data_IF_184237141912
#
_entry.id   IF_184237141912
#
_cell.length_a   1.000
_cell.length_b   1.000
_cell.length_c   1.000
_cell.angle_alpha   90.00
_cell.angle_beta   90.00
_cell.angle_gamma   90.00
#
_symmetry.space_group_name_H-M   'P 1'
#
loop_
_entity.id
_entity.type
_entity.pdbx_description
1 polymer ?
#
# COMPACT_ATOMS: atom_id res chain seq x y z
N UNK A 1 -9.14 -13.22 -11.74
CA UNK A 1 -8.05 -12.08 -12.04
C UNK A 1 -6.94 -11.51 -10.42
N UNK A 2 -6.22 -11.32 -10.60
CA UNK A 2 -5.34 -10.60 -9.41
C UNK A 2 -6.16 -9.46 -9.15
N UNK A 3 -6.25 -9.30 -7.60
CA UNK A 3 -6.88 -7.44 -7.38
C UNK A 3 -5.23 -6.95 -6.81
N UNK A 4 -5.13 -5.70 -7.25
CA UNK A 4 -4.50 -4.73 -7.74
C UNK A 4 -5.24 -3.65 -6.51
N UNK A 5 -4.65 -3.72 -5.80
CA UNK A 5 -4.67 -2.61 -4.66
C UNK A 5 -3.95 -1.93 -4.07
N UNK A 6 -4.32 -0.11 -4.00
CA UNK A 6 -3.25 0.89 -3.77
C UNK A 6 -3.72 0.94 -2.64
N UNK A 7 -2.55 1.65 -1.33
CA UNK A 7 -2.95 2.10 -0.34
C UNK A 7 -2.09 2.94 -0.11
N UNK A 8 -2.60 4.28 0.17
CA UNK A 8 -2.47 5.82 0.63
C UNK A 8 -2.72 5.94 1.83
N UNK A 9 -1.78 5.89 3.07
CA UNK A 9 -1.83 6.73 3.88
C UNK A 9 -1.90 8.37 4.00
N UNK A 10 -2.77 8.86 4.69
CA UNK A 10 -2.97 10.49 4.39
C UNK A 10 -2.88 11.08 5.82
N UNK A 11 -2.33 12.29 6.71
CA UNK A 11 -2.27 12.47 7.48
C UNK A 11 -2.71 13.92 7.77
N UNK A 12 -2.94 14.93 7.11
CA UNK A 12 -3.97 16.00 7.12
C UNK A 12 -3.70 16.45 5.58
N UNK A 13 -2.79 16.28 4.89
CA UNK A 13 -3.11 17.35 3.44
C UNK A 13 -3.72 16.84 2.21
N UNK A 14 -4.48 17.27 1.65
CA UNK A 14 -5.92 17.03 0.32
C UNK A 14 -4.28 17.09 -0.86
N UNK A 15 -3.63 17.85 -0.94
CA UNK A 15 -2.78 18.11 -2.50
C UNK A 15 -1.79 17.40 -2.64
N UNK A 16 -1.67 16.59 -1.91
CA UNK A 16 -0.44 15.50 -1.65
C UNK A 16 -0.63 14.59 -2.83
N UNK A 17 -2.40 13.68 -2.20
CA UNK A 17 -2.83 12.66 -2.43
C UNK A 17 -3.27 12.45 -4.12
N UNK A 18 -3.80 13.72 -4.60
CA UNK A 18 -3.65 13.91 -6.06
C UNK A 18 -2.60 13.32 -7.01
N UNK A 19 -1.69 13.57 -6.42
CA UNK A 19 -0.43 13.56 -6.76
C UNK A 19 0.21 11.70 -6.41
N UNK A 20 0.33 11.62 -5.61
CA UNK A 20 0.67 10.08 -5.10
C UNK A 20 -0.55 9.13 -6.11
N UNK A 21 -1.89 9.28 -6.63
CA UNK A 21 -2.69 8.70 -6.94
C UNK A 21 -2.76 8.42 -8.49
N UNK A 22 -2.27 9.33 -8.95
CA UNK A 22 -1.55 9.62 -10.51
C UNK A 22 -0.23 9.03 -11.03
N UNK A 23 0.79 8.91 -9.35
CA UNK A 23 1.91 8.67 -9.85
C UNK A 23 2.00 6.53 -9.38
N UNK A 24 1.15 6.31 -9.11
CA UNK A 24 0.38 4.87 -8.18
C UNK A 24 -0.24 4.45 -9.85
N UNK A 25 -0.92 5.06 -10.47
CA UNK A 25 -1.82 4.51 -11.72
C UNK A 25 -0.55 4.39 -12.89
N UNK A 26 0.10 5.65 -12.93
CA UNK A 26 1.42 5.55 -13.88
C UNK A 26 2.15 4.23 -13.40
N UNK A 27 2.40 3.67 -12.21
CA UNK A 27 2.96 2.49 -12.06
C UNK A 27 2.59 1.39 -12.33
N UNK A 28 1.10 1.49 -11.99
CA UNK A 28 0.12 0.00 -12.62
C UNK A 28 0.16 -0.06 -13.92
N UNK A 29 0.39 1.32 -14.88
CA UNK A 29 0.07 0.83 -16.23
C UNK A 29 1.12 0.09 -16.35
N UNK A 30 2.35 1.21 -16.05
CA UNK A 30 3.78 0.52 -16.25
C UNK A 30 4.18 -1.34 -16.34
N UNK A 31 3.36 -1.50 -15.11
CA UNK A 31 3.49 -3.08 -14.70
C UNK A 31 2.36 -3.73 -15.24
N UNK A 32 1.40 -3.47 -16.33
CA UNK A 32 0.31 -4.09 -16.93
C UNK A 32 -0.84 -4.71 -15.82
N UNK A 33 -0.90 -3.60 -14.97
CA UNK A 33 -2.05 -3.58 -13.58
C UNK A 33 -3.04 -3.72 -13.95
N UNK A 34 -3.90 -3.91 -14.73
CA UNK A 34 -5.09 -3.28 -14.79
C UNK A 34 -6.22 -2.56 -14.07
N UNK A 35 -7.12 -2.87 -13.58
CA UNK A 35 -8.08 -2.41 -12.35
C UNK A 35 -7.32 -2.06 -11.28
N UNK A 36 -7.38 -0.59 -10.35
CA UNK A 36 -6.65 -0.39 -9.40
C UNK A 36 -7.51 -0.03 -8.45
N UNK A 37 -7.91 -0.71 -7.07
CA UNK A 37 -8.70 -0.13 -5.97
C UNK A 37 -7.94 0.37 -4.80
N UNK A 38 -8.17 2.02 -4.64
CA UNK A 38 -7.59 2.50 -3.96
C UNK A 38 -8.14 2.62 -2.27
N UNK A 39 -7.43 2.34 -1.42
CA UNK A 39 -7.54 2.38 0.32
C UNK A 39 -7.03 3.21 0.64
N UNK A 40 -7.47 4.18 1.37
CA UNK A 40 -7.26 5.84 1.66
C UNK A 40 -7.08 5.37 3.03
N UNK A 41 -6.22 5.81 3.87
CA UNK A 41 -6.40 5.30 5.71
C UNK A 41 -5.97 7.03 6.18
N UNK A 42 -6.92 7.89 7.00
CA UNK A 42 -6.59 8.68 7.27
C UNK A 42 -6.26 8.62 8.96
N UNK A 43 -5.03 8.24 8.88
CA UNK A 43 -4.59 7.93 10.15
C UNK A 43 -3.66 7.86 10.56
N UNK A 44 -2.96 8.66 11.77
CA UNK A 44 -1.49 9.03 11.87
C UNK A 44 -0.80 7.44 12.12
N UNK A 45 0.34 7.36 11.89
CA UNK A 45 1.57 6.19 11.61
C UNK A 45 2.09 6.00 12.77
N UNK A 46 1.64 7.06 14.07
CA UNK A 46 1.98 6.50 15.47
C UNK A 46 0.90 5.03 15.56
N UNK A 47 -0.36 4.57 15.03
CA UNK A 47 -1.02 3.69 15.94
C UNK A 47 -0.24 2.42 14.86
N UNK A 48 -0.45 1.32 15.94
CA UNK A 48 -0.02 0.27 15.29
C UNK A 48 -0.35 -0.44 13.78
N UNK A 49 0.63 -0.87 12.78
CA UNK A 49 -0.17 -1.11 11.44
C UNK A 49 -1.17 -2.24 11.82
N UNK A 50 -1.57 -3.12 12.55
CA UNK A 50 -2.04 -4.33 12.95
C UNK A 50 -3.64 -3.33 13.00
N UNK A 51 -3.86 -2.03 13.51
CA UNK A 51 -4.82 -1.78 13.66
C UNK A 51 -4.94 -0.21 12.65
N UNK A 52 -4.04 -0.47 12.11
CA UNK A 52 -4.36 0.25 10.47
C UNK A 52 -5.37 -0.69 9.12
N UNK A 53 -5.70 0.37 8.03
CA UNK A 53 -6.27 -0.42 7.12
C UNK A 53 -5.02 -1.47 6.12
N UNK A 54 -4.23 -0.99 6.56
CA UNK A 54 -3.26 -2.22 5.47
C UNK A 54 -3.38 -3.09 6.23
N UNK A 55 -3.18 -3.55 7.75
CA UNK A 55 -3.44 -4.88 7.98
C UNK A 55 -4.97 -5.67 7.75
N UNK A 56 -5.96 -5.09 7.33
CA UNK A 56 -6.81 -5.80 6.80
C UNK A 56 -6.77 -5.80 5.24
N UNK A 57 -6.24 -4.47 4.74
CA UNK A 57 -5.70 -5.13 2.99
C UNK A 57 -4.73 -6.03 2.57
N UNK A 58 -3.64 -6.58 3.91
CA UNK A 58 -2.57 -7.82 3.81
C UNK A 58 -3.41 -8.77 3.79
N UNK A 59 -4.67 -9.03 4.65
CA UNK A 59 -5.48 -10.06 5.36
C UNK A 59 -6.30 -10.63 4.35
N UNK A 60 -6.77 -9.63 3.01
CA UNK A 60 -7.57 -9.62 1.95
C UNK A 60 -7.08 -9.66 0.97
N UNK A 61 -5.88 -10.00 0.46
CA UNK A 61 -4.71 -10.27 -0.50
C UNK A 61 -4.26 -11.27 -0.40
N UNK A 62 -4.32 -12.16 -1.38
CA UNK A 62 -4.28 -13.41 -1.65
C UNK A 62 -2.86 -13.70 -2.30
N UNK A 63 -2.69 -14.99 -2.22
CA UNK A 63 -1.06 -15.47 -3.57
C UNK A 63 -1.72 -14.39 -4.93
N UNK A 64 -0.50 -14.18 -5.42
CA UNK A 64 -0.27 -13.25 -6.70
C UNK A 64 -0.98 -12.29 -7.02
N UNK A 65 -1.92 -11.88 -5.68
CA UNK A 65 -2.30 -10.39 -5.41
C UNK A 65 -1.26 -9.56 -5.87
N UNK A 66 -1.75 -7.88 -5.72
CA UNK A 66 -0.34 -6.64 -6.02
C UNK A 66 -0.90 -5.84 -4.81
N UNK A 67 -0.04 -4.87 -4.16
CA UNK A 67 -0.17 -4.12 -3.24
C UNK A 67 0.65 -2.66 -3.81
N UNK A 68 -0.04 -1.72 -4.25
CA UNK A 68 0.64 -0.27 -4.64
C UNK A 68 0.88 0.71 -3.39
N UNK A 69 1.65 0.81 -3.49
CA UNK A 69 2.23 2.44 -2.11
C UNK A 69 3.32 3.36 -3.06
N UNK A 70 2.90 4.29 -2.20
CA UNK A 70 4.01 5.55 -3.17
C UNK A 70 5.21 5.50 -2.24
N UNK A 71 5.52 5.00 -1.37
CA UNK A 71 6.82 5.09 -0.93
C UNK A 71 6.61 3.88 0.36
N UNK A 72 7.48 3.57 1.01
CA UNK A 72 7.91 2.32 2.17
C UNK A 72 7.67 3.01 3.50
N UNK A 73 7.30 4.68 3.91
CA UNK A 73 7.40 5.08 4.56
C UNK A 73 6.04 5.64 5.45
N UNK A 74 5.00 5.21 4.07
CA UNK A 74 3.62 4.79 4.28
C UNK A 74 3.07 3.65 4.99
N UNK A 75 3.87 2.58 4.89
CA UNK A 75 3.46 1.41 5.60
C UNK A 75 4.10 1.96 7.07
N UNK A 76 5.53 1.93 7.41
CA UNK A 76 5.16 2.55 9.22
C UNK A 76 6.28 3.74 9.20
N UNK A 77 6.25 3.74 10.80
CA UNK A 77 7.23 5.10 11.26
C UNK A 77 8.59 4.68 11.66
N UNK A 78 8.56 3.05 11.84
CA UNK A 78 10.23 2.35 11.70
C UNK A 78 10.57 1.61 10.81
N UNK A 79 12.05 1.53 10.86
CA UNK A 79 12.31 0.58 9.74
C UNK A 79 11.76 -1.10 10.65
N UNK A 80 11.80 -1.28 11.37
CA UNK A 80 11.04 -2.90 11.94
C UNK A 80 9.99 -2.78 11.70
N UNK A 81 9.06 -1.78 11.91
CA UNK A 81 7.20 -1.87 11.18
C UNK A 81 7.33 -2.23 9.91
N UNK A 82 8.26 -1.55 9.16
CA UNK A 82 7.97 -1.51 7.74
C UNK A 82 8.53 -3.19 7.14
N UNK A 83 9.47 -3.37 7.63
CA UNK A 83 10.36 -4.73 7.05
C UNK A 83 9.57 -5.75 8.37
N UNK A 84 8.43 -5.57 9.63
CA UNK A 84 7.24 -7.15 9.41
C UNK A 84 6.19 -7.07 8.12
N UNK A 85 6.03 -5.48 7.98
CA UNK A 85 4.92 -5.49 7.22
C UNK A 85 5.26 -6.32 5.73
N UNK A 86 6.89 -5.76 5.22
CA UNK A 86 6.93 -6.23 3.54
C UNK A 86 7.21 -8.09 4.14
N UNK A 87 7.92 -8.76 5.45
CA UNK A 87 7.43 -10.17 5.85
C UNK A 87 6.08 -10.74 5.62
N UNK A 88 5.31 -10.36 5.93
CA UNK A 88 3.90 -10.67 6.34
C UNK A 88 3.16 -10.72 4.95
N UNK A 89 3.66 -9.95 4.03
CA UNK A 89 2.87 -9.68 2.28
C UNK A 89 3.85 -10.57 1.45
N UNK A 90 5.32 -10.65 1.85
CA UNK A 90 6.00 -11.76 1.25
C UNK A 90 5.64 -13.60 1.81
N UNK A 91 5.06 -13.56 2.95
CA UNK A 91 4.74 -15.20 3.46
C UNK A 91 3.24 -15.20 2.48
N UNK A 92 2.43 -14.22 2.57
CA UNK A 92 1.34 -14.35 1.98
C UNK A 92 1.32 -14.30 0.07
N UNK A 93 2.76 -14.12 -0.39
CA UNK A 93 3.08 -14.03 -2.24
C UNK A 93 2.25 -13.44 -2.59
N UNK A 94 2.37 -12.14 -1.47
CA UNK A 94 1.68 -11.02 -2.19
C UNK A 94 3.04 -9.73 -3.22
N UNK A 95 2.41 -9.26 -4.36
CA UNK A 95 3.34 -8.69 -4.47
C UNK A 95 3.30 -7.65 -4.14
N UNK A 96 4.76 -6.43 -3.69
CA UNK A 96 4.62 -4.93 -3.47
C UNK A 96 5.49 -4.36 -4.85
N UNK A 97 4.40 -3.06 -5.12
CA UNK A 97 5.42 -2.12 -6.15
C UNK A 97 4.88 -1.05 -5.22
N UNK A 98 6.66 0.11 -5.52
CA UNK A 98 6.54 1.14 -5.13
C UNK A 98 6.92 2.23 -6.29
N UNK A 99 6.41 3.66 -5.51
CA UNK A 99 6.80 4.34 -6.64
C UNK A 99 8.04 5.04 -6.55
N UNK A 100 8.76 4.65 -5.24
CA UNK A 100 9.86 5.38 -4.74
C UNK A 100 10.21 4.87 -4.10
#
# INVERSE_FOLDING_TARGET
MPKNIAYLRVSTLEQDNSKNKTDILSLANEKGLGKVEFVEDKISGKVSWKERKIFTVLNQLEKGDVLLISEFSRLGRSMLEIMEIILFAIEKEIKMYTVK
#
